data_IF_036158282670
#
_entry.id   IF_036158282670
#
_cell.length_a   1.000
_cell.length_b   1.000
_cell.length_c   1.000
_cell.angle_alpha   90.00
_cell.angle_beta   90.00
_cell.angle_gamma   90.00
#
_symmetry.space_group_name_H-M   'P 1'
#
loop_
_entity.id
_entity.type
_entity.pdbx_description
1 polymer ?
#
# COMPACT_ATOMS: atom_id res chain seq x y z
N UNK A 1 11.77 3.17 11.64
CA UNK A 1 10.94 2.42 11.10
C UNK A 1 10.58 1.28 11.16
N UNK A 2 9.93 0.61 11.54
CA UNK A 2 9.37 -0.93 11.92
C UNK A 2 8.95 -1.80 10.85
N UNK A 3 10.16 -1.74 9.75
CA UNK A 3 10.55 -2.85 9.04
C UNK A 3 9.98 -4.23 9.26
N UNK A 4 10.13 -4.91 10.49
CA UNK A 4 9.27 -6.20 10.73
C UNK A 4 7.89 -6.20 10.43
N UNK A 5 7.60 -5.03 10.92
CA UNK A 5 5.90 -4.86 11.20
C UNK A 5 5.46 -4.32 10.02
N UNK A 6 6.22 -3.80 9.12
CA UNK A 6 5.72 -3.85 7.23
C UNK A 6 5.77 -4.52 6.61
N UNK A 7 6.60 -5.56 6.60
CA UNK A 7 5.91 -6.95 6.25
C UNK A 7 5.25 -7.71 6.25
N UNK A 8 5.52 -7.62 7.87
CA UNK A 8 4.10 -8.53 8.21
C UNK A 8 2.53 -8.27 7.78
N UNK A 9 2.57 -6.77 7.44
CA UNK A 9 1.36 -6.15 7.36
C UNK A 9 1.35 -6.36 5.63
N UNK A 10 2.42 -6.61 4.88
CA UNK A 10 2.10 -6.78 3.46
C UNK A 10 1.77 -8.48 3.07
N UNK A 11 2.42 -9.20 3.96
CA UNK A 11 2.30 -10.47 3.67
C UNK A 11 0.78 -10.64 4.38
N UNK A 12 0.10 -10.24 5.31
CA UNK A 12 -1.38 -10.21 5.97
C UNK A 12 -2.29 -9.53 4.92
N UNK A 13 -2.00 -9.51 3.37
CA UNK A 13 -2.58 -8.55 2.71
C UNK A 13 -3.19 -7.06 3.39
N UNK A 14 -2.68 -6.64 4.27
CA UNK A 14 -3.01 -5.41 5.23
C UNK A 14 -2.58 -4.16 4.61
N UNK A 15 -2.74 -3.77 3.50
CA UNK A 15 -1.95 -2.63 2.87
C UNK A 15 -2.70 -1.26 2.93
N UNK A 16 -3.43 -1.49 3.40
CA UNK A 16 -3.99 -0.33 3.82
C UNK A 16 -3.60 0.33 5.30
N UNK A 17 -3.07 -0.89 5.97
CA UNK A 17 -2.00 -0.37 7.58
C UNK A 17 -0.80 -0.39 7.32
N UNK A 18 -0.35 -1.29 6.09
CA UNK A 18 0.89 -0.97 5.73
C UNK A 18 1.09 0.43 5.35
N UNK A 19 0.45 0.84 4.50
CA UNK A 19 0.66 2.45 3.77
C UNK A 19 0.40 3.58 5.01
N UNK A 20 -0.32 2.91 5.93
CA UNK A 20 -0.42 4.13 7.05
C UNK A 20 1.26 4.11 7.94
N UNK A 21 1.44 3.01 8.30
CA UNK A 21 2.76 2.87 9.03
C UNK A 21 3.72 3.29 8.42
N UNK A 22 3.95 3.64 6.87
CA UNK A 22 4.97 4.05 5.83
C UNK A 22 4.69 5.63 5.89
N UNK A 23 3.21 6.19 5.97
CA UNK A 23 3.21 7.69 6.04
C UNK A 23 3.22 8.01 7.24
N UNK A 24 3.13 7.54 8.28
CA UNK A 24 3.80 7.91 9.64
C UNK A 24 4.61 8.34 9.46
N UNK A 25 6.13 7.49 9.20
CA UNK A 25 7.28 7.54 9.00
C UNK A 25 7.90 8.12 8.62
N UNK A 26 7.47 8.67 7.17
CA UNK A 26 7.89 9.19 6.34
C UNK A 26 7.45 10.90 6.35
N UNK A 27 6.64 11.16 7.10
CA UNK A 27 5.64 12.42 7.56
C UNK A 27 6.64 13.46 7.52
N UNK A 28 6.60 14.34 6.54
CA UNK A 28 7.71 15.61 6.86
C UNK A 28 9.38 15.36 5.57
N UNK A 29 9.15 14.25 5.36
CA UNK A 29 10.25 13.66 4.48
C UNK A 29 9.81 14.12 3.11
N UNK A 30 11.09 13.83 1.98
CA UNK A 30 10.56 14.34 0.40
C UNK A 30 9.64 13.63 0.43
N UNK A 31 9.40 11.75 0.92
CA UNK A 31 8.53 11.20 0.12
C UNK A 31 7.11 10.71 0.60
N UNK A 32 7.35 11.37 1.42
CA UNK A 32 5.67 11.87 2.42
C UNK A 32 4.51 11.88 1.14
N UNK A 33 4.67 12.52 0.20
CA UNK A 33 3.94 12.54 -1.44
C UNK A 33 3.55 11.17 -1.88
N UNK A 34 4.60 10.39 -2.36
CA UNK A 34 4.32 9.01 -2.66
C UNK A 34 3.85 8.36 -1.87
N UNK A 35 4.07 8.42 -0.55
CA UNK A 35 3.13 7.12 0.55
C UNK A 35 1.81 7.92 -0.04
N UNK A 36 1.41 9.52 0.01
CA UNK A 36 0.29 9.73 0.06
C UNK A 36 -0.40 9.15 -0.88
N UNK A 37 0.39 9.49 -2.07
CA UNK A 37 -0.25 8.73 -3.72
C UNK A 37 -0.15 7.09 -3.42
N UNK A 38 0.35 6.07 -2.70
CA UNK A 38 -0.04 4.94 -2.58
C UNK A 38 -1.03 4.54 -1.82
N UNK A 39 -1.12 5.17 -0.63
CA UNK A 39 -2.47 4.83 0.13
C UNK A 39 -3.50 5.22 -0.43
N UNK A 40 -3.87 6.80 -1.72
CA UNK A 40 -4.58 7.08 -2.34
C UNK A 40 -5.15 5.37 -3.13
N UNK A 41 -3.74 4.64 -3.89
CA UNK A 41 -4.30 4.32 -5.05
C UNK A 41 -4.76 2.69 -4.12
N UNK A 42 -4.78 2.35 -3.09
CA UNK A 42 -4.73 1.50 -2.39
C UNK A 42 -6.21 1.47 -2.01
N UNK A 43 -6.92 2.26 -1.51
CA UNK A 43 -7.91 2.99 -1.38
C UNK A 43 -8.82 2.87 -2.67
N UNK A 44 -8.47 2.97 -3.68
CA UNK A 44 -9.15 3.05 -4.68
C UNK A 44 -9.20 1.92 -5.13
N UNK A 45 -8.59 0.82 -5.17
CA UNK A 45 -8.65 -0.14 -6.06
C UNK A 45 -9.73 -1.14 -4.68
N UNK A 46 -9.95 -1.16 -3.46
CA UNK A 46 -10.44 -1.50 -2.44
C UNK A 46 -12.54 -1.26 -2.70
N UNK A 47 -11.73 -0.03 -2.96
CA UNK A 47 -13.47 0.86 -3.72
C UNK A 47 -13.45 -0.30 -4.67
N UNK A 48 -12.69 -0.35 -5.97
CA UNK A 48 -13.47 -0.61 -7.07
C UNK A 48 -13.43 -2.63 -6.71
N UNK A 49 -12.57 -3.28 -6.15
CA UNK A 49 -12.82 -4.89 -6.15
C UNK A 49 -14.12 -4.54 -4.73
N UNK A 50 -14.64 -4.03 -3.70
CA UNK A 50 -15.81 -3.94 -3.27
C UNK A 50 -17.03 -3.65 -4.33
N UNK A 51 -16.83 -2.43 -5.11
CA UNK A 51 -18.02 -2.76 -6.52
C UNK A 51 -18.19 -3.18 -7.53
N UNK A 52 -17.13 -4.51 -7.30
CA UNK A 52 -16.91 -5.62 -8.45
C UNK A 52 -16.70 -5.12 -9.93
N UNK A 53 -15.72 -3.70 -9.71
CA UNK A 53 -15.62 -3.19 -11.06
C UNK A 53 -14.41 -3.40 -11.35
N UNK A 54 -13.40 -4.63 -10.54
CA UNK A 54 -12.29 -5.26 -11.03
C UNK A 54 -12.68 -6.62 -10.70
N UNK A 55 -12.44 -7.06 -11.48
CA UNK A 55 -11.65 -8.89 -11.23
C UNK A 55 -11.18 -9.16 -10.21
N UNK A 56 -10.92 -10.84 -10.01
CA UNK A 56 -9.93 -10.89 -8.59
C UNK A 56 -8.75 -11.12 -9.07
N UNK A 57 -8.28 -11.48 -10.49
CA UNK A 57 -6.99 -11.55 -10.96
C UNK A 57 -6.47 -10.32 -11.09
N UNK A 58 -7.21 -9.34 -12.05
CA UNK A 58 -6.99 -8.07 -12.21
C UNK A 58 -6.10 -7.47 -10.40
N UNK A 59 -7.02 -7.28 -9.46
CA UNK A 59 -6.96 -6.99 -8.38
C UNK A 59 -5.61 -7.51 -7.37
N UNK A 60 -5.49 -8.85 -7.96
CA UNK A 60 -4.34 -9.51 -7.44
C UNK A 60 -3.01 -9.05 -7.81
N UNK A 61 -3.05 -8.59 -9.29
CA UNK A 61 -1.72 -8.20 -10.40
C UNK A 61 -1.64 -6.40 -9.32
N UNK A 62 -2.92 -5.70 -9.00
CA UNK A 62 -2.80 -4.39 -8.65
C UNK A 62 -2.30 -4.53 -6.99
N UNK A 63 -2.34 -4.90 -6.45
CA UNK A 63 -2.39 -5.82 -5.23
C UNK A 63 -0.39 -5.60 -5.05
N UNK A 64 -0.27 -7.00 -5.84
CA UNK A 64 1.55 -7.27 -6.19
C UNK A 64 1.84 -5.84 -6.41
N UNK A 65 1.70 -4.86 -7.87
CA UNK A 65 2.29 -3.83 -7.80
C UNK A 65 2.54 -2.44 -6.75
N UNK A 66 1.39 -3.00 -6.00
CA UNK A 66 1.55 -1.69 -4.89
C UNK A 66 2.00 -2.49 -3.69
N UNK A 67 2.31 -3.53 -3.18
CA UNK A 67 3.15 -3.95 -2.18
C UNK A 67 4.51 -3.97 -3.14
N UNK A 68 4.95 -4.03 -3.93
CA UNK A 68 6.23 -3.91 -4.64
C UNK A 68 6.69 -2.43 -4.32
N UNK A 69 5.94 -1.58 -4.88
CA UNK A 69 5.91 -0.07 -4.19
C UNK A 69 6.22 0.41 -3.17
N UNK A 70 5.40 -0.42 -1.86
CA UNK A 70 5.48 -0.13 -0.58
C UNK A 70 6.33 -0.34 0.30
N UNK A 71 7.38 -1.58 -0.46
CA UNK A 71 8.88 -2.09 -0.32
C UNK A 71 9.92 -1.12 -0.98
N UNK A 72 9.93 -0.44 -2.19
CA UNK A 72 10.62 -0.14 -2.77
C UNK A 72 10.76 1.36 -1.73
N UNK A 73 9.50 2.00 -1.13
CA UNK A 73 9.55 3.48 -0.21
C UNK A 73 10.12 3.05 0.71
N UNK A 74 10.12 1.73 1.43
CA UNK A 74 10.40 1.72 2.85
C UNK A 74 11.68 1.17 3.06
N UNK A 75 12.84 0.91 1.73
CA UNK A 75 14.43 1.13 1.64
C UNK A 75 14.87 2.46 1.72
#
# INVERSE_FOLDING_TARGET
MDLERLHKLIEDDRLAEATGLLLATLQGTSLEKEARALRSRINDLERQVRQGLLGQEQAQIEKNRLRAAILDLAE
#
